data_IF_932670800899
#
_entry.id   IF_932670800899
#
_cell.length_a   1.000
_cell.length_b   1.000
_cell.length_c   1.000
_cell.angle_alpha   90.00
_cell.angle_beta   90.00
_cell.angle_gamma   90.00
#
_symmetry.space_group_name_H-M   'P 1'
#
loop_
_entity.id
_entity.type
_entity.pdbx_description
1 polymer ?
#
# COMPACT_ATOMS: atom_id res chain seq x y z
N UNK A 1 7.74 -7.44 -9.19
CA UNK A 1 7.62 -6.38 -8.31
C UNK A 1 7.01 -5.77 -9.23
N UNK A 2 5.99 -4.48 -9.25
CA UNK A 2 5.62 -3.38 -9.81
C UNK A 2 6.09 -2.26 -8.96
N UNK A 3 6.53 -1.06 -9.79
CA UNK A 3 6.73 0.12 -9.35
C UNK A 3 5.60 1.44 -10.40
N UNK A 4 5.19 2.29 -9.70
CA UNK A 4 4.83 3.30 -10.05
C UNK A 4 6.04 4.60 -10.70
N UNK A 5 6.27 4.75 -11.52
CA UNK A 5 7.28 5.48 -12.11
C UNK A 5 7.45 7.04 -10.94
N UNK A 6 8.38 7.10 -10.21
CA UNK A 6 9.21 8.37 -9.90
C UNK A 6 9.74 9.29 -10.40
N UNK A 7 9.40 10.43 -10.72
CA UNK A 7 9.48 11.47 -11.79
C UNK A 7 10.73 12.19 -11.02
N UNK A 8 12.15 11.90 -11.70
CA UNK A 8 13.56 12.91 -10.70
C UNK A 8 13.65 13.62 -12.26
N UNK A 9 14.02 15.33 -11.60
CA UNK A 9 14.70 16.37 -12.02
C UNK A 9 15.67 16.09 -12.85
N UNK A 10 15.62 16.29 -14.34
CA UNK A 10 17.20 15.99 -14.93
C UNK A 10 16.80 14.70 -15.80
N UNK A 11 15.94 13.69 -15.93
CA UNK A 11 15.40 12.28 -16.12
C UNK A 11 14.84 12.90 -17.79
N UNK A 12 14.64 11.84 -18.85
CA UNK A 12 13.83 11.94 -19.84
C UNK A 12 12.09 12.02 -19.32
N UNK A 13 12.11 11.09 -18.51
CA UNK A 13 10.36 10.99 -17.96
C UNK A 13 10.15 12.09 -17.28
N UNK A 14 11.06 13.36 -16.64
CA UNK A 14 10.95 13.96 -15.25
C UNK A 14 9.58 14.78 -15.67
N UNK A 15 9.19 14.95 -16.67
CA UNK A 15 7.62 15.60 -17.41
C UNK A 15 6.36 14.81 -17.99
N UNK A 16 6.53 13.43 -17.71
CA UNK A 16 5.60 12.87 -18.12
C UNK A 16 4.46 12.85 -17.16
N UNK A 17 3.11 12.38 -18.00
CA UNK A 17 1.95 12.58 -17.14
C UNK A 17 1.81 11.41 -16.08
N UNK A 18 1.19 11.87 -15.02
CA UNK A 18 0.84 10.39 -14.34
C UNK A 18 0.40 9.01 -15.31
N UNK A 19 0.38 7.52 -14.12
CA UNK A 19 -0.94 6.75 -14.76
C UNK A 19 -2.01 7.22 -13.67
N UNK A 20 -3.14 6.62 -15.36
CA UNK A 20 -4.59 6.66 -14.29
C UNK A 20 -4.32 5.74 -12.79
N UNK A 21 -5.17 6.08 -11.69
CA UNK A 21 -4.58 4.78 -10.94
C UNK A 21 -5.73 3.95 -11.08
N UNK A 22 -6.47 3.49 -12.21
CA UNK A 22 -7.60 2.60 -12.24
C UNK A 22 -6.46 1.36 -12.78
N UNK A 23 -5.43 2.44 -14.00
CA UNK A 23 -4.68 1.23 -14.70
C UNK A 23 -3.56 0.90 -14.25
N UNK A 24 -3.23 1.81 -13.10
CA UNK A 24 -2.31 1.08 -12.36
C UNK A 24 -2.64 -0.43 -11.25
N UNK A 25 -4.07 0.15 -10.97
CA UNK A 25 -4.92 -1.17 -9.95
C UNK A 25 -5.31 -1.81 -11.29
N UNK A 26 -5.07 -2.33 -12.44
CA UNK A 26 -5.38 -3.79 -13.59
C UNK A 26 -4.09 -3.94 -13.96
N UNK A 27 -3.12 -3.17 -13.67
CA UNK A 27 -1.91 -3.93 -14.12
C UNK A 27 -1.41 -4.62 -12.72
N UNK A 28 -1.67 -4.20 -11.83
CA UNK A 28 -1.36 -5.30 -10.23
C UNK A 28 -2.18 -6.58 -10.38
N UNK A 29 -3.76 -6.34 -10.76
CA UNK A 29 -4.58 -7.64 -11.24
C UNK A 29 -4.18 -8.28 -12.41
N UNK A 30 -3.94 -7.67 -13.41
CA UNK A 30 -3.54 -8.53 -14.21
C UNK A 30 -2.36 -9.29 -13.90
N UNK A 31 -1.33 -8.89 -13.61
CA UNK A 31 0.10 -9.67 -13.12
C UNK A 31 -0.73 -10.93 -11.83
N UNK A 32 -1.12 -10.32 -11.09
CA UNK A 32 -1.81 -11.71 -10.03
C UNK A 32 -2.67 -12.43 -10.58
N UNK A 33 -3.36 -12.56 -11.67
CA UNK A 33 -4.19 -13.31 -12.56
C UNK A 33 -2.62 -14.20 -13.73
N UNK A 34 -2.26 -13.56 -13.93
CA UNK A 34 -0.84 -14.01 -15.07
C UNK A 34 -0.23 -15.07 -14.00
N UNK A 35 -0.17 -14.39 -12.68
CA UNK A 35 0.99 -15.37 -11.89
C UNK A 35 0.56 -15.58 -10.65
N UNK A 36 -0.48 -16.28 -10.21
CA UNK A 36 -1.03 -16.79 -9.44
C UNK A 36 -0.39 -16.92 -7.63
N UNK A 37 0.80 -17.85 -8.27
CA UNK A 37 2.02 -17.72 -6.97
C UNK A 37 3.07 -17.28 -7.13
N UNK A 38 3.03 -15.84 -7.88
CA UNK A 38 3.86 -15.12 -7.18
C UNK A 38 3.89 -14.24 -6.06
N UNK A 39 4.52 -13.68 -5.80
CA UNK A 39 4.39 -12.48 -4.96
C UNK A 39 4.21 -10.94 -5.77
N UNK A 40 3.45 -10.73 -5.55
CA UNK A 40 3.11 -8.94 -6.24
C UNK A 40 3.55 -7.81 -5.17
N UNK A 41 4.53 -7.08 -5.37
CA UNK A 41 4.86 -6.57 -4.74
C UNK A 41 4.93 -5.48 -5.37
N UNK A 42 4.32 -4.41 -4.33
CA UNK A 42 4.08 -2.72 -4.71
C UNK A 42 5.58 -2.28 -3.89
N UNK A 43 6.53 -1.67 -4.99
CA UNK A 43 7.29 -1.04 -4.46
C UNK A 43 7.21 0.78 -4.65
N UNK A 44 8.18 0.81 -5.77
CA UNK A 44 8.94 2.59 -5.43
C UNK A 44 7.25 2.78 -5.67
N UNK A 45 7.33 4.17 -5.53
CA UNK A 45 6.19 5.55 -5.77
C UNK A 45 5.06 5.39 -5.05
N UNK A 46 4.93 4.57 -3.43
CA UNK A 46 3.59 4.38 -3.23
C UNK A 46 3.78 5.33 -2.11
N UNK A 47 4.92 6.49 -2.00
CA UNK A 47 4.59 7.58 -0.48
C UNK A 47 3.84 8.30 -1.72
N UNK A 48 3.95 9.19 -2.99
CA UNK A 48 2.79 9.54 -3.81
C UNK A 48 1.40 8.75 -3.71
N UNK A 49 1.11 7.43 -3.49
CA UNK A 49 -0.43 6.83 -3.28
C UNK A 49 -0.89 6.94 -1.80
N UNK A 50 -2.49 7.47 -2.41
CA UNK A 50 -3.33 7.27 -1.35
C UNK A 50 -3.88 6.24 -0.88
N UNK A 51 -4.19 6.09 0.21
CA UNK A 51 -4.34 5.57 1.49
C UNK A 51 -5.61 3.97 0.68
N UNK A 52 -6.52 5.04 -0.45
CA UNK A 52 -7.29 4.03 -1.11
C UNK A 52 -6.90 3.52 -2.38
N UNK A 53 -5.50 4.13 -2.99
CA UNK A 53 -4.90 3.50 -4.03
C UNK A 53 -4.49 2.51 -3.98
N UNK A 54 -3.58 2.61 -2.35
CA UNK A 54 -2.65 1.24 -1.74
C UNK A 54 -4.17 -0.02 -1.31
N UNK A 55 -4.87 0.45 -0.82
CA UNK A 55 -6.13 -0.79 -0.15
C UNK A 55 -6.46 -1.16 -1.98
N UNK A 56 -7.09 -0.30 -2.77
CA UNK A 56 -7.44 -1.06 -3.98
C UNK A 56 -6.45 -2.18 -4.96
N UNK A 57 -5.03 -1.88 -4.65
CA UNK A 57 -3.88 -2.37 -5.13
C UNK A 57 -4.12 -3.62 -4.30
N UNK A 58 -3.90 -3.75 -3.33
CA UNK A 58 -3.55 -4.78 -1.96
C UNK A 58 -5.60 -6.24 -2.31
N UNK A 59 -6.21 -5.39 -2.62
CA UNK A 59 -7.58 -6.06 -3.17
C UNK A 59 -7.16 -6.96 -4.49
N UNK A 60 -6.57 -5.93 -5.54
CA UNK A 60 -6.48 -6.53 -6.84
C UNK A 60 -5.33 -7.46 -7.01
N UNK A 61 -4.57 -7.69 -5.70
CA UNK A 61 -3.91 -8.73 -4.87
C UNK A 61 -2.38 -9.07 -5.23
N UNK A 62 -1.74 -7.43 -5.13
CA UNK A 62 -0.49 -7.35 -4.22
C UNK A 62 -0.47 -7.85 -2.80
N UNK A 63 0.30 -8.31 -2.49
CA UNK A 63 0.19 -9.28 -1.06
C UNK A 63 1.94 -8.83 -0.69
N UNK A 64 3.45 -7.97 -1.29
CA UNK A 64 4.07 -7.44 -0.34
C UNK A 64 4.15 -6.50 -0.92
N UNK A 65 4.95 -5.51 0.09
CA UNK A 65 5.76 -3.92 0.18
C UNK A 65 7.05 -4.13 0.67
N UNK A 66 7.63 -3.01 0.20
CA UNK A 66 8.76 -2.67 1.19
C UNK A 66 8.60 -2.10 2.66
N UNK A 67 8.73 -2.37 3.50
CA UNK A 67 8.81 -2.30 4.94
C UNK A 67 10.12 -1.58 5.17
N UNK A 68 10.74 -0.32 5.91
CA UNK A 68 11.80 0.31 6.25
C UNK A 68 11.84 1.66 5.31
N UNK A 69 12.82 2.60 5.92
CA UNK A 69 12.67 4.06 5.87
C UNK A 69 13.33 4.55 4.87
N UNK A 70 13.99 3.79 3.62
CA UNK A 70 14.29 4.13 2.22
C UNK A 70 14.07 3.33 1.22
N UNK A 71 14.17 3.33 -0.06
CA UNK A 71 13.99 2.58 -1.12
C UNK A 71 16.23 2.73 -1.47
N UNK A 72 15.73 2.61 -2.58
CA UNK A 72 17.30 2.64 -3.34
C UNK A 72 17.67 4.17 -3.47
N UNK A 73 16.58 5.27 -3.66
CA UNK A 73 17.10 6.39 -4.30
C UNK A 73 15.88 7.80 -3.67
N UNK A 74 14.81 7.10 -3.25
CA UNK A 74 13.53 7.60 -2.97
C UNK A 74 13.02 7.68 -1.45
N UNK A 75 12.18 8.15 -0.35
CA UNK A 75 11.70 8.01 0.23
C UNK A 75 10.96 6.47 0.27
N UNK A 76 10.53 6.12 1.18
CA UNK A 76 9.91 5.00 1.51
C UNK A 76 8.43 5.72 2.44
N UNK A 77 7.28 4.94 2.14
CA UNK A 77 6.37 5.33 2.98
C UNK A 77 6.30 5.22 4.54
N UNK A 78 6.14 6.34 5.60
CA UNK A 78 6.61 5.97 6.72
C UNK A 78 5.67 4.48 7.23
N UNK A 79 7.23 4.10 8.22
CA UNK A 79 6.45 2.78 8.43
C UNK A 79 5.42 2.90 9.69
N UNK A 80 5.16 3.39 9.72
CA UNK A 80 3.48 3.62 10.70
C UNK A 80 2.13 4.18 9.86
N UNK A 81 2.50 4.97 9.16
CA UNK A 81 1.58 4.52 7.87
C UNK A 81 1.26 3.41 7.25
N UNK A 82 2.17 3.10 7.24
CA UNK A 82 1.99 1.29 6.65
C UNK A 82 1.18 0.10 7.80
N UNK A 83 1.97 0.54 8.72
CA UNK A 83 1.06 -0.54 9.91
C UNK A 83 -0.50 0.32 10.34
N UNK A 84 -0.77 1.49 10.27
CA UNK A 84 -2.28 1.78 10.26
C UNK A 84 -3.21 1.63 9.24
N UNK A 85 -2.33 1.50 7.90
CA UNK A 85 -3.67 0.84 6.80
C UNK A 85 -3.30 -0.27 6.82
N UNK A 86 -2.59 -1.04 7.04
CA UNK A 86 -2.73 -2.58 7.01
C UNK A 86 -3.74 -3.26 8.17
N UNK A 87 -3.14 -2.65 9.25
CA UNK A 87 -4.12 -2.93 10.67
C UNK A 87 -5.82 -2.33 10.14
N UNK A 88 -6.42 -1.58 9.57
CA UNK A 88 -7.58 -0.81 8.63
C UNK A 88 -7.58 -1.86 7.69
N UNK A 89 -7.13 -2.60 6.64
CA UNK A 89 -7.52 -3.48 5.91
C UNK A 89 -7.28 -4.91 6.27
N UNK A 90 -7.18 -4.97 7.67
CA UNK A 90 -7.08 -6.34 8.65
C UNK A 90 -5.82 -7.12 7.68
N UNK A 91 -5.19 -6.65 6.98
CA UNK A 91 -4.10 -7.82 6.90
C UNK A 91 -2.89 -7.96 7.75
N UNK A 92 -2.63 -9.16 7.55
CA UNK A 92 -1.07 -8.99 8.74
C UNK A 92 0.49 -9.43 7.67
N UNK A 93 1.11 -9.14 8.65
CA UNK A 93 2.70 -9.75 7.79
C UNK A 93 2.79 -11.72 8.11
N UNK A 94 3.04 -11.92 7.06
CA UNK A 94 3.44 -13.40 6.78
C UNK A 94 3.96 -13.97 8.11
N UNK A 95 3.43 -14.64 9.06
CA UNK A 95 3.97 -15.42 10.00
C UNK A 95 3.19 -14.63 11.32
N UNK A 96 2.70 -13.94 10.93
CA UNK A 96 2.18 -12.79 12.38
C UNK A 96 0.78 -13.02 12.15
N UNK A 97 -0.34 -13.65 13.66
CA UNK A 97 -1.34 -14.09 13.89
C UNK A 97 -2.24 -12.47 13.39
N UNK A 98 -3.21 -13.03 12.61
CA UNK A 98 -4.13 -11.45 11.99
C UNK A 98 -5.04 -11.69 12.98
N UNK A 99 -4.63 -9.70 12.91
CA UNK A 99 -6.29 -9.27 14.16
C UNK A 99 -6.99 -9.96 13.83
N UNK A 100 -8.42 -9.94 15.03
CA UNK A 100 -9.87 -10.23 14.71
C UNK A 100 -10.13 -9.00 13.70
N UNK A 101 -11.44 -9.87 12.93
CA UNK A 101 -11.89 -9.12 11.75
C UNK A 101 -12.66 -7.81 12.58
N UNK A 102 -12.83 -6.59 12.51
CA UNK A 102 -13.47 -5.60 12.99
C UNK A 102 -15.14 -5.77 13.28
N UNK A 103 -15.21 -6.86 12.37
CA UNK A 103 -16.72 -7.25 12.79
C UNK A 103 -16.82 -8.03 14.39
N UNK A 104 -15.46 -8.29 14.65
CA UNK A 104 -15.52 -9.06 16.21
C UNK A 104 -15.37 -8.22 17.44
N UNK A 105 -14.89 -6.59 16.91
CA UNK A 105 -14.75 -6.12 17.58
C UNK A 105 -16.04 -5.72 18.72
N UNK A 106 -16.09 -5.46 19.58
CA UNK A 106 -17.17 -5.14 20.45
C UNK A 106 -17.52 -3.33 19.81
N UNK A 107 -18.36 -2.62 19.66
CA UNK A 107 -18.22 -1.45 19.62
C UNK A 107 -18.05 -0.77 20.60
N UNK A 108 -17.35 0.44 19.64
CA UNK A 108 -16.59 1.24 20.83
C UNK A 108 -17.70 2.14 21.59
N UNK A 109 -17.55 2.37 22.68
CA UNK A 109 -17.85 3.06 23.67
C UNK A 109 -18.60 4.46 23.14
N UNK A 110 -19.67 4.84 23.12
CA UNK A 110 -19.66 6.07 22.93
C UNK A 110 -19.11 7.34 24.26
N UNK A 111 -18.34 7.66 23.25
CA UNK A 111 -17.38 8.87 24.51
C UNK A 111 -15.71 8.65 24.14
N UNK A 112 -15.60 7.99 23.48
CA UNK A 112 -13.59 8.50 22.94
C UNK A 112 -13.66 9.27 22.36
N UNK A 113 -13.65 10.39 22.34
CA UNK A 113 -13.20 12.17 21.96
C UNK A 113 -12.23 12.06 22.89
N UNK A 114 -11.40 12.75 21.92
CA UNK A 114 -9.79 13.45 22.76
C UNK A 114 -8.86 13.50 24.00
N UNK A 115 -8.20 12.63 24.45
CA UNK A 115 -7.41 13.42 25.06
C UNK A 115 -5.78 13.05 24.50
N UNK A 116 -5.56 13.84 23.59
CA UNK A 116 -3.63 14.42 23.42
C UNK A 116 -3.51 15.67 24.26
N UNK A 117 -2.98 15.53 25.16
CA UNK A 117 -1.82 16.49 25.99
C UNK A 117 -0.43 16.65 24.90
#
# INVERSE_FOLDING_TARGET
PINQLVRVPGTPLAHVPDVDPFDFVRTVAVARLLMPRAHVRLSAGREGMSDELQALCFLAGANSIFHGEKLLTTGNPDIERDRRLLARLGLAAEGTPRAPDTQDLPAAPPGAACAAS
#
